data_IF_071152145807
#
_entry.id   IF_071152145807
#
_cell.length_a   1.000
_cell.length_b   1.000
_cell.length_c   1.000
_cell.angle_alpha   90.00
_cell.angle_beta   90.00
_cell.angle_gamma   90.00
#
_symmetry.space_group_name_H-M   'P 1'
#
loop_
_entity.id
_entity.type
_entity.pdbx_description
1 polymer ?
#
# COMPACT_ATOMS: atom_id res chain seq x y z
N UNK A 1 -5.50 -56.11 -27.80
CA UNK A 1 -6.68 -56.96 -27.72
C UNK A 1 -7.58 -56.20 -26.79
N UNK A 2 -8.68 -55.46 -27.71
CA UNK A 2 -9.76 -54.83 -26.75
C UNK A 2 -10.58 -55.93 -25.67
N UNK A 3 -11.22 -55.17 -24.51
CA UNK A 3 -11.21 -55.42 -23.60
C UNK A 3 -13.16 -55.00 -23.11
N UNK A 4 -13.81 -55.43 -23.56
CA UNK A 4 -15.73 -54.78 -23.86
C UNK A 4 -16.18 -54.75 -22.08
N UNK A 5 -17.22 -53.86 -22.36
CA UNK A 5 -17.99 -53.53 -21.23
C UNK A 5 -19.20 -54.15 -20.17
N UNK A 6 -19.60 -53.89 -19.57
CA UNK A 6 -21.37 -53.57 -19.48
C UNK A 6 -21.69 -52.22 -18.28
N UNK A 7 -23.11 -51.89 -19.05
CA UNK A 7 -23.35 -50.77 -18.73
C UNK A 7 -24.67 -51.11 -17.51
N UNK A 8 -25.18 -50.48 -16.51
CA UNK A 8 -26.18 -49.95 -15.89
C UNK A 8 -27.05 -48.78 -15.72
N UNK A 9 -28.16 -48.51 -16.48
CA UNK A 9 -29.29 -48.68 -15.81
C UNK A 9 -29.64 -47.02 -15.68
N UNK A 10 -31.00 -46.48 -16.11
CA UNK A 10 -31.11 -45.18 -15.62
C UNK A 10 -33.05 -45.40 -15.15
N UNK A 11 -33.07 -44.94 -14.53
CA UNK A 11 -34.74 -44.23 -14.01
C UNK A 11 -35.57 -44.85 -12.89
N UNK A 12 -36.61 -44.15 -12.53
CA UNK A 12 -37.11 -43.00 -12.65
C UNK A 12 -37.34 -41.66 -11.74
N UNK A 13 -37.91 -40.62 -11.87
CA UNK A 13 -37.99 -39.26 -11.10
C UNK A 13 -39.51 -38.99 -10.20
N UNK A 14 -39.25 -38.65 -9.31
CA UNK A 14 -40.50 -37.74 -8.12
C UNK A 14 -41.15 -38.58 -6.85
N UNK A 15 -40.77 -37.32 -5.71
CA UNK A 15 -41.83 -37.71 -5.00
C UNK A 15 -41.71 -36.51 -4.32
N UNK A 16 -42.31 -35.58 -4.13
CA UNK A 16 -42.42 -34.00 -3.29
C UNK A 16 -43.04 -34.36 -1.77
N UNK A 17 -42.57 -33.69 -0.80
CA UNK A 17 -42.88 -33.89 0.31
C UNK A 17 -43.82 -32.66 0.36
N UNK A 18 -45.11 -32.73 1.14
CA UNK A 18 -45.89 -31.31 1.17
C UNK A 18 -45.11 -30.89 2.85
N UNK A 19 -45.60 -29.19 3.12
CA UNK A 19 -45.28 -28.69 3.73
C UNK A 19 -45.85 -29.26 5.12
N UNK A 20 -45.15 -29.32 6.41
CA UNK A 20 -45.52 -29.09 7.78
C UNK A 20 -45.19 -27.55 8.62
N UNK A 21 -46.19 -27.18 9.29
CA UNK A 21 -46.22 -26.11 9.67
C UNK A 21 -45.10 -26.34 11.02
N UNK A 22 -44.86 -25.79 11.62
CA UNK A 22 -44.61 -25.50 13.26
C UNK A 22 -44.73 -23.81 13.74
N UNK A 23 -45.83 -23.56 13.91
CA UNK A 23 -46.44 -22.40 14.70
C UNK A 23 -45.63 -22.49 16.36
N UNK A 24 -44.89 -21.59 16.34
CA UNK A 24 -43.83 -21.17 17.38
C UNK A 24 -42.77 -20.19 17.55
N UNK A 25 -43.33 -18.62 18.19
CA UNK A 25 -42.73 -17.61 18.70
C UNK A 25 -41.76 -17.19 18.03
N UNK A 26 -40.97 -15.78 17.77
CA UNK A 26 -39.94 -15.20 17.54
C UNK A 26 -38.90 -15.40 18.44
N UNK A 27 -38.24 -16.33 18.19
CA UNK A 27 -36.48 -16.65 19.13
C UNK A 27 -35.72 -15.89 18.17
N UNK A 28 -35.46 -14.43 18.55
CA UNK A 28 -34.02 -13.61 17.70
C UNK A 28 -33.05 -14.41 18.10
N UNK A 29 -32.27 -14.92 17.26
CA UNK A 29 -31.10 -16.04 17.09
C UNK A 29 -30.48 -14.67 16.42
N UNK A 30 -29.03 -14.25 17.99
CA UNK A 30 -28.12 -13.21 17.79
C UNK A 30 -27.30 -13.71 16.28
N UNK A 31 -27.25 -12.86 15.82
CA UNK A 31 -26.48 -12.75 14.55
C UNK A 31 -24.78 -12.85 14.87
N UNK A 32 -24.39 -14.12 14.53
CA UNK A 32 -22.83 -14.02 14.34
C UNK A 32 -22.68 -12.91 13.72
N UNK A 33 -22.42 -11.78 13.50
CA UNK A 33 -21.73 -11.01 12.66
C UNK A 33 -20.07 -11.11 13.18
N UNK A 34 -19.41 -12.23 11.70
CA UNK A 34 -18.17 -11.88 11.24
C UNK A 34 -18.40 -10.28 11.97
N UNK A 35 -17.06 -10.29 12.77
CA UNK A 35 -16.69 -8.84 12.97
C UNK A 35 -15.92 -8.34 12.15
N UNK A 36 -15.85 -8.13 11.01
CA UNK A 36 -15.36 -7.66 9.70
C UNK A 36 -15.27 -6.30 10.35
N UNK A 37 -13.71 -6.38 10.84
CA UNK A 37 -13.72 -4.46 11.55
C UNK A 37 -13.22 -3.56 10.26
N UNK A 38 -13.28 -4.19 9.01
CA UNK A 38 -13.23 -3.06 7.80
C UNK A 38 -14.68 -3.12 7.62
N UNK A 39 -14.99 -1.89 7.62
CA UNK A 39 -16.77 -1.51 7.31
C UNK A 39 -16.73 -1.05 5.99
N UNK A 40 -17.97 -1.63 5.11
CA UNK A 40 -17.50 -1.04 3.21
C UNK A 40 -18.31 0.26 3.85
N UNK A 41 -19.09 1.04 4.77
CA UNK A 41 -19.79 2.40 4.36
C UNK A 41 -18.76 3.36 5.15
N UNK A 42 -17.24 3.50 5.88
CA UNK A 42 -16.81 4.04 7.04
C UNK A 42 -15.57 4.02 6.41
N UNK A 43 -15.41 5.09 5.49
CA UNK A 43 -14.07 5.59 4.95
C UNK A 43 -13.67 6.77 4.63
N UNK A 44 -12.14 7.03 4.67
CA UNK A 44 -12.02 8.59 4.38
C UNK A 44 -10.84 8.35 3.24
N UNK A 45 -11.51 8.39 2.20
CA UNK A 45 -10.73 8.76 0.60
C UNK A 45 -9.58 9.46 0.74
N UNK A 46 -8.36 8.74 0.25
CA UNK A 46 -6.89 8.88 0.52
C UNK A 46 -6.56 8.20 -0.89
N UNK A 47 -5.87 9.48 -1.19
CA UNK A 47 -4.74 9.25 -2.86
C UNK A 47 -3.38 9.93 -2.68
N UNK A 48 -2.23 8.75 -2.30
CA UNK A 48 -1.56 9.28 -2.19
C UNK A 48 -0.78 8.54 -3.40
N UNK A 49 0.69 9.07 -3.48
CA UNK A 49 1.87 8.14 -4.37
C UNK A 49 2.83 7.32 -3.43
N UNK A 50 2.68 6.54 -3.91
CA UNK A 50 3.87 5.27 -3.93
C UNK A 50 5.25 5.72 -3.82
N UNK A 51 6.66 5.65 -2.76
CA UNK A 51 7.55 6.18 -2.99
C UNK A 51 8.63 5.14 -3.01
N UNK A 52 9.40 5.48 -3.34
CA UNK A 52 10.54 4.32 -3.98
C UNK A 52 11.28 4.32 -3.03
N UNK A 53 11.75 3.21 -2.01
CA UNK A 53 12.52 3.00 -1.12
C UNK A 53 13.69 2.86 -1.29
N UNK A 54 13.96 1.32 -2.39
CA UNK A 54 15.28 1.27 -2.91
C UNK A 54 15.35 0.92 -4.54
N UNK A 55 15.98 1.90 -5.23
CA UNK A 55 16.00 1.46 -6.91
C UNK A 55 16.90 0.50 -6.74
N UNK A 56 17.81 -0.38 -5.65
CA UNK A 56 18.54 -1.09 -5.92
C UNK A 56 19.17 -2.25 -4.88
N UNK A 57 18.77 -3.56 -5.07
CA UNK A 57 19.09 -4.22 -3.43
C UNK A 57 19.69 -5.64 -4.03
N UNK A 58 20.95 -5.99 -3.65
CA UNK A 58 21.37 -7.55 -4.38
C UNK A 58 22.09 -7.18 -5.03
N UNK A 59 22.48 -6.04 -5.99
CA UNK A 59 23.10 -6.00 -7.44
C UNK A 59 22.05 -6.16 -8.70
N UNK A 60 20.69 -6.30 -8.20
CA UNK A 60 19.55 -6.19 -8.99
C UNK A 60 18.89 -4.47 -8.56
N UNK A 61 18.39 -4.52 -10.38
CA UNK A 61 17.77 -3.17 -10.24
C UNK A 61 15.90 -3.01 -9.41
N UNK A 62 15.27 -2.11 -8.67
CA UNK A 62 14.18 -2.51 -7.96
C UNK A 62 13.45 -1.08 -8.72
N UNK A 63 12.39 -1.86 -9.11
CA UNK A 63 11.75 -0.37 -9.66
C UNK A 63 10.25 -0.36 -8.70
N UNK A 64 9.74 0.63 -8.01
CA UNK A 64 8.55 0.59 -7.62
C UNK A 64 7.59 2.00 -8.45
N UNK A 65 6.73 1.53 -8.46
CA UNK A 65 6.07 2.96 -9.13
C UNK A 65 4.29 2.65 -8.92
N UNK A 66 3.55 4.16 -8.28
CA UNK A 66 2.03 3.89 -8.59
C UNK A 66 1.56 4.87 -7.79
N UNK A 67 0.25 5.11 -8.10
CA UNK A 67 -0.66 6.11 -7.50
C UNK A 67 -1.60 5.02 -6.21
N UNK A 68 -1.27 5.18 -4.75
CA UNK A 68 -2.34 4.44 -4.09
C UNK A 68 -3.68 5.33 -3.82
N UNK A 69 -4.74 4.26 -4.13
CA UNK A 69 -6.29 5.00 -3.29
C UNK A 69 -6.71 4.31 -2.56
N UNK A 70 -7.15 4.78 -1.56
CA UNK A 70 -8.56 3.98 -0.87
C UNK A 70 -9.53 3.95 -1.27
N UNK A 71 -10.18 3.04 -2.12
CA UNK A 71 -11.82 3.23 -2.74
C UNK A 71 -13.07 2.65 -1.75
N UNK A 72 -12.54 2.10 -0.88
CA UNK A 72 -13.76 1.69 0.29
C UNK A 72 -13.03 1.41 1.82
N UNK A 73 -13.81 1.20 2.58
CA UNK A 73 -13.01 0.58 4.28
C UNK A 73 -12.38 -1.05 3.75
N UNK A 74 -12.38 -1.06 3.21
CA UNK A 74 -11.99 -2.94 2.90
C UNK A 74 -10.80 -2.99 1.71
N UNK A 75 -10.55 -2.03 1.05
CA UNK A 75 -9.86 -2.47 -0.42
C UNK A 75 -9.57 -0.50 -0.71
N UNK A 76 -7.73 -0.71 -1.77
CA UNK A 76 -7.05 -0.15 -1.70
C UNK A 76 -6.96 -0.21 -3.26
N UNK A 77 -6.60 0.80 -4.13
CA UNK A 77 -6.35 0.25 -5.47
C UNK A 77 -4.98 0.98 -5.56
N UNK A 78 -4.13 0.52 -6.53
CA UNK A 78 -2.95 1.09 -7.27
C UNK A 78 -3.14 1.27 -8.46
N UNK A 79 -3.03 2.64 -9.35
CA UNK A 79 -3.39 2.75 -10.52
C UNK A 79 -1.27 2.90 -11.12
N UNK A 80 -1.41 2.55 -11.88
CA UNK A 80 -0.34 2.80 -12.84
C UNK A 80 1.00 2.09 -11.76
N UNK A 81 0.38 0.90 -11.47
CA UNK A 81 1.32 0.16 -10.62
C UNK A 81 2.36 -0.41 -11.36
N UNK A 82 3.56 -0.55 -11.32
CA UNK A 82 4.54 -1.52 -11.59
C UNK A 82 5.80 -1.67 -10.53
N UNK A 83 6.02 -3.26 -10.04
CA UNK A 83 6.88 -3.29 -9.14
C UNK A 83 7.80 -4.64 -9.88
N UNK A 84 8.72 -4.34 -10.25
CA UNK A 84 9.74 -4.29 -10.79
C UNK A 84 10.95 -5.27 -10.06
N UNK A 85 10.97 -6.51 -9.65
CA UNK A 85 12.15 -7.27 -8.51
C UNK A 85 11.74 -8.46 -8.29
N UNK A 86 12.88 -9.59 -8.26
CA UNK A 86 12.49 -10.84 -8.46
C UNK A 86 12.26 -11.22 -6.76
N UNK A 87 11.53 -10.64 -5.98
CA UNK A 87 11.33 -11.10 -4.92
C UNK A 87 9.48 -11.43 -4.85
N UNK A 88 9.31 -13.33 -4.86
CA UNK A 88 8.21 -13.25 -4.72
C UNK A 88 7.52 -13.40 -3.76
N UNK A 89 7.46 -13.49 -2.52
CA UNK A 89 6.93 -13.28 -1.30
C UNK A 89 6.74 -11.86 -0.77
N UNK A 90 6.12 -10.95 -1.36
CA UNK A 90 6.14 -9.15 -1.51
C UNK A 90 4.95 -9.25 -1.66
N UNK A 91 4.48 -8.50 -0.02
CA UNK A 91 3.14 -8.16 0.34
C UNK A 91 2.74 -6.31 0.71
N UNK A 92 1.59 -6.16 1.09
CA UNK A 92 1.10 -4.70 1.93
C UNK A 92 1.37 -4.96 3.52
N UNK A 93 2.62 -4.60 3.92
CA UNK A 93 1.92 -4.27 5.76
C UNK A 93 1.92 -3.37 6.02
N UNK A 94 1.27 -2.76 7.11
CA UNK A 94 1.02 -1.37 7.35
C UNK A 94 1.79 -0.70 8.93
N UNK A 95 2.33 0.32 8.79
CA UNK A 95 3.08 0.76 10.24
C UNK A 95 2.52 2.35 10.35
N UNK A 96 3.29 2.25 11.73
CA UNK A 96 2.82 3.97 12.06
C UNK A 96 3.92 4.74 12.44
N UNK A 97 5.14 4.11 11.12
CA UNK A 97 6.50 5.17 11.44
C UNK A 97 6.84 4.93 9.98
N UNK A 98 7.49 5.78 9.49
CA UNK A 98 7.97 5.88 7.84
C UNK A 98 9.26 5.28 8.01
N UNK A 99 9.90 4.95 9.33
CA UNK A 99 11.06 4.20 9.50
C UNK A 99 10.75 2.78 9.10
N UNK A 100 11.83 2.19 7.61
CA UNK A 100 11.34 0.99 6.70
C UNK A 100 11.52 0.06 7.45
N UNK A 101 12.50 -0.35 8.85
CA UNK A 101 12.89 -0.99 9.84
C UNK A 101 11.31 -1.30 10.55
N UNK A 102 10.71 -0.04 10.90
CA UNK A 102 9.77 -0.47 11.94
C UNK A 102 8.64 -1.60 12.04
N UNK A 103 8.06 -2.02 13.46
CA UNK A 103 6.88 -3.12 13.03
C UNK A 103 5.89 -2.66 12.82
N UNK A 104 5.40 -3.83 12.12
CA UNK A 104 4.47 -3.16 11.13
C UNK A 104 3.64 -4.67 10.98
N UNK A 105 1.99 -4.64 10.36
CA UNK A 105 1.21 -5.82 10.47
C UNK A 105 0.88 -6.28 9.28
N UNK A 106 0.64 -7.44 8.69
CA UNK A 106 0.44 -7.95 7.31
C UNK A 106 -1.30 -7.03 7.14
N UNK A 107 -1.17 -6.35 5.98
CA UNK A 107 -2.66 -5.39 5.63
C UNK A 107 -3.36 -6.37 4.51
N UNK A 108 -2.55 -6.91 3.68
CA UNK A 108 -3.08 -7.70 2.32
C UNK A 108 -3.20 -8.89 2.56
N UNK A 109 -3.79 -10.31 2.73
CA UNK A 109 -3.04 -11.83 2.43
C UNK A 109 -2.64 -11.83 0.66
N UNK A 110 -3.05 -10.97 -0.27
CA UNK A 110 -2.90 -11.21 -1.18
C UNK A 110 -1.39 -10.72 -1.88
N UNK A 111 -0.40 -11.74 -2.55
CA UNK A 111 0.81 -11.20 -2.27
C UNK A 111 1.10 -10.36 -3.89
N UNK A 112 1.39 -9.53 -3.49
CA UNK A 112 1.71 -8.82 -5.31
C UNK A 112 2.68 -9.30 -6.15
N UNK A 113 3.55 -10.43 -5.51
CA UNK A 113 4.61 -11.31 -6.62
C UNK A 113 5.56 -10.65 -7.15
N UNK A 114 6.35 -11.32 -8.00
CA UNK A 114 7.32 -10.32 -8.83
C UNK A 114 7.23 -9.68 -9.88
N UNK A 115 7.60 -8.75 -10.24
CA UNK A 115 7.84 -8.23 -11.83
C UNK A 115 6.40 -7.95 -12.30
N UNK A 116 5.62 -6.90 -11.76
CA UNK A 116 4.41 -7.05 -11.86
C UNK A 116 4.59 -5.35 -12.76
N UNK A 117 2.99 -5.25 -13.58
CA UNK A 117 2.97 -3.91 -14.28
C UNK A 117 1.55 -4.00 -14.41
N UNK A 118 1.06 -3.69 -14.20
CA UNK A 118 -1.10 -3.46 -13.99
C UNK A 118 -1.43 -1.88 -14.23
N UNK A 119 -2.19 -1.49 -15.25
CA UNK A 119 -2.71 0.05 -15.19
C UNK A 119 -3.51 0.39 -13.43
N UNK A 120 -3.67 -0.82 -13.26
CA UNK A 120 -4.69 -0.65 -12.15
C UNK A 120 -4.23 -1.78 -10.95
N UNK A 121 -4.35 -2.07 -10.25
CA UNK A 121 -4.55 -3.70 -9.12
C UNK A 121 -5.11 -2.98 -7.90
N UNK A 122 -5.83 -4.11 -7.28
CA UNK A 122 -6.73 -3.72 -6.34
C UNK A 122 -6.49 -5.07 -4.79
N UNK A 123 -6.16 -4.33 -4.00
CA UNK A 123 -5.99 -5.13 -2.72
C UNK A 123 -6.57 -4.94 -1.34
N UNK A 124 -7.25 -6.26 -1.04
CA UNK A 124 -8.07 -5.96 0.44
C UNK A 124 -7.89 -6.09 1.42
N UNK A 125 -8.16 -5.78 2.49
CA UNK A 125 -7.23 -5.58 3.66
C UNK A 125 -7.61 -7.09 4.53
N UNK A 126 -7.21 -7.45 5.35
CA UNK A 126 -7.13 -8.62 5.67
C UNK A 126 -8.59 -7.83 6.92
N UNK A 127 -9.52 -9.00 7.24
CA UNK A 127 -10.74 -8.93 8.23
C UNK A 127 -10.55 -8.42 9.46
N UNK A 128 -9.00 -8.59 10.07
CA UNK A 128 -8.66 -8.02 11.52
C UNK A 128 -8.43 -6.64 11.43
N UNK A 129 -8.43 -5.88 10.30
CA UNK A 129 -7.63 -5.13 10.01
C UNK A 129 -8.06 -3.72 9.60
N UNK A 130 -8.28 -2.18 9.70
CA UNK A 130 -8.45 -1.04 9.75
C UNK A 130 -7.79 -0.05 9.07
N UNK A 131 -7.97 0.69 8.03
CA UNK A 131 -7.08 2.03 7.09
C UNK A 131 -6.81 2.50 8.57
N UNK A 132 -7.55 2.77 10.00
CA UNK A 132 -7.14 3.14 11.06
C UNK A 132 -6.35 2.85 11.96
N UNK A 133 -5.50 1.56 11.96
CA UNK A 133 -4.92 0.55 12.60
C UNK A 133 -2.97 0.83 11.91
N UNK A 134 -2.66 1.50 10.82
CA UNK A 134 -1.75 1.93 10.22
C UNK A 134 -1.75 3.47 9.67
N UNK A 135 -0.64 4.19 9.74
CA UNK A 135 -0.71 5.64 8.48
C UNK A 135 0.21 5.32 7.60
N UNK A 136 1.17 4.60 7.35
CA UNK A 136 2.02 4.05 6.44
C UNK A 136 1.95 2.54 6.17
N UNK A 137 1.76 2.64 4.66
CA UNK A 137 1.67 1.64 3.90
C UNK A 137 2.89 1.14 2.99
N UNK A 138 3.22 -0.23 4.09
CA UNK A 138 4.82 -0.64 2.98
C UNK A 138 4.84 -1.95 2.03
N UNK A 139 5.03 -1.79 0.70
CA UNK A 139 5.76 -2.80 -0.12
C UNK A 139 6.52 -3.44 0.36
N UNK A 140 6.59 -4.56 1.30
CA UNK A 140 7.87 -5.23 2.08
C UNK A 140 7.77 -6.81 1.32
N UNK A 141 9.21 -7.32 0.94
CA UNK A 141 9.32 -8.51 1.07
C UNK A 141 9.65 -9.28 2.22
N UNK A 142 8.90 -10.76 2.22
CA UNK A 142 9.52 -11.76 3.23
C UNK A 142 10.25 -12.58 3.49
N UNK A 143 11.06 -12.57 1.75
CA UNK A 143 12.21 -13.56 1.86
C UNK A 143 13.39 -12.11 1.70
N UNK A 144 13.56 -11.12 1.45
CA UNK A 144 14.41 -9.95 1.45
C UNK A 144 14.33 -9.46 2.95
N UNK A 145 13.70 -9.37 3.78
CA UNK A 145 13.37 -8.79 4.84
C UNK A 145 13.91 -6.84 4.68
N UNK A 146 13.49 -6.58 3.38
CA UNK A 146 12.86 -5.23 3.26
C UNK A 146 11.60 -4.80 2.36
N UNK A 147 11.89 -3.25 3.08
CA UNK A 147 10.91 -2.56 1.74
C UNK A 147 11.24 -2.01 0.76
N UNK A 148 10.43 -1.67 -0.16
CA UNK A 148 10.52 -1.25 -1.50
C UNK A 148 10.00 -0.22 -1.60
N UNK A 149 8.78 -0.10 -1.44
CA UNK A 149 8.02 0.98 -1.81
C UNK A 149 7.09 1.23 -0.51
N UNK A 150 6.76 2.67 -0.37
CA UNK A 150 5.82 3.16 0.78
C UNK A 150 4.96 4.07 0.43
N UNK A 151 3.74 4.19 0.77
CA UNK A 151 2.67 4.79 0.71
C UNK A 151 2.46 5.62 1.90
N UNK A 152 2.41 6.90 2.51
CA UNK A 152 1.93 7.61 3.92
C UNK A 152 0.69 8.06 3.26
N UNK A 153 -0.54 7.13 4.47
CA UNK A 153 -1.60 7.76 4.34
C UNK A 153 -1.86 8.97 5.35
N UNK A 154 -1.15 8.83 6.17
CA UNK A 154 -1.94 9.92 7.40
C UNK A 154 -0.11 10.49 7.96
N UNK A 155 0.01 11.29 8.61
CA UNK A 155 1.07 11.75 9.15
C UNK A 155 1.01 10.94 10.62
N UNK A 156 2.45 9.94 10.20
CA UNK A 156 3.11 9.54 11.75
C UNK A 156 2.83 10.16 12.70
N UNK A 157 1.92 9.18 13.67
CA UNK A 157 2.13 10.71 14.98
C UNK A 157 3.68 10.45 15.16
N UNK A 158 4.36 11.95 15.99
CA UNK A 158 5.27 12.19 15.96
C UNK A 158 6.17 10.77 16.70
N UNK A 159 7.41 10.49 16.65
CA UNK A 159 7.99 9.60 17.89
C UNK A 159 8.22 10.77 18.46
N UNK A 160 7.85 10.15 20.07
CA UNK A 160 8.67 11.08 21.00
C UNK A 160 9.69 11.26 21.19
N UNK A 161 10.72 10.14 19.81
CA UNK A 161 12.74 10.33 20.08
C UNK A 161 12.59 11.50 19.21
N UNK A 162 11.76 12.28 18.13
CA UNK A 162 12.30 13.21 17.67
C UNK A 162 12.25 14.98 18.49
N UNK A 163 13.59 14.95 18.76
CA UNK A 163 13.47 15.98 19.42
C UNK A 163 14.11 16.96 18.48
N UNK A 164 13.62 17.90 18.22
CA UNK A 164 13.82 19.52 17.87
C UNK A 164 14.08 19.68 16.04
N UNK A 165 13.51 20.01 15.32
CA UNK A 165 14.07 20.99 14.05
C UNK A 165 12.37 21.59 14.43
N UNK A 166 11.94 22.60 15.04
CA UNK A 166 11.54 24.05 15.14
C UNK A 166 10.01 24.55 13.16
N UNK A 167 9.14 23.86 13.59
CA UNK A 167 8.25 25.36 13.21
C UNK A 167 8.42 26.87 13.41
N UNK A 168 8.82 27.13 12.52
CA UNK A 168 8.07 28.93 12.08
C UNK A 168 7.64 29.11 10.73
N UNK A 169 6.44 29.34 11.60
CA UNK A 169 5.18 29.29 10.67
C UNK A 169 4.67 30.74 9.67
N UNK A 170 4.42 30.78 8.40
CA UNK A 170 4.48 32.03 7.54
C UNK A 170 5.41 32.88 7.13
N UNK A 171 5.51 33.14 5.74
CA UNK A 171 4.40 33.96 4.61
C UNK A 171 4.92 33.79 3.35
N UNK A 172 3.84 34.03 2.79
CA UNK A 172 4.07 34.59 1.39
C UNK A 172 5.00 33.54 0.13
N UNK A 173 3.79 33.63 -0.98
CA UNK A 173 3.36 33.47 -2.41
C UNK A 173 4.97 33.99 -2.91
N UNK A 174 5.52 33.39 -4.16
CA UNK A 174 5.90 34.37 -4.94
C UNK A 174 6.04 33.19 -6.16
N UNK A 175 5.37 32.50 -6.62
CA UNK A 175 5.72 32.87 -8.18
C UNK A 175 7.24 32.96 -9.22
N UNK A 176 7.57 32.14 -10.01
CA UNK A 176 8.51 31.84 -10.72
C UNK A 176 8.68 32.59 -12.09
N UNK A 177 8.62 33.99 -11.84
CA UNK A 177 8.93 34.46 -13.30
C UNK A 177 10.26 34.51 -13.75
N UNK A 178 11.18 33.88 -14.74
CA UNK A 178 12.47 33.86 -14.89
C UNK A 178 12.68 34.65 -15.94
N UNK A 179 13.26 36.17 -15.40
CA UNK A 179 13.45 37.50 -16.05
C UNK A 179 14.18 38.48 -15.32
N UNK A 180 15.55 39.03 -15.52
CA UNK A 180 16.56 40.34 -15.69
C UNK A 180 17.09 40.64 -14.21
N UNK A 181 18.11 40.63 -14.12
CA UNK A 181 19.42 41.89 -13.61
C UNK A 181 20.39 41.09 -12.80
N UNK A 182 21.23 40.68 -13.09
CA UNK A 182 22.15 41.53 -14.11
C UNK A 182 22.69 42.80 -13.22
N UNK A 183 23.55 42.84 -12.20
CA UNK A 183 24.54 44.40 -11.92
C UNK A 183 25.40 43.92 -10.44
N UNK A 184 26.57 44.14 -11.07
CA UNK A 184 27.44 44.60 -9.60
C UNK A 184 27.93 43.57 -8.58
N UNK A 185 29.12 43.20 -8.30
CA UNK A 185 29.82 43.11 -7.16
C UNK A 185 31.14 43.74 -7.86
N UNK A 186 31.82 44.60 -6.95
CA UNK A 186 32.97 45.31 -6.70
C UNK A 186 33.59 44.46 -6.29
N UNK A 187 34.93 44.65 -7.47
CA UNK A 187 36.69 45.49 -6.59
C UNK A 187 37.03 44.63 -5.26
N UNK A 188 38.09 43.72 -5.67
CA UNK A 188 38.74 43.37 -4.19
C UNK A 188 40.80 43.01 -4.79
N UNK A 189 40.96 44.48 -5.18
CA UNK A 189 42.70 44.09 -5.79
C UNK A 189 43.47 43.86 -4.77
N UNK A 190 44.39 43.16 -4.76
CA UNK A 190 45.19 43.28 -4.02
C UNK A 190 46.66 42.27 -4.73
N UNK A 191 47.44 43.49 -5.16
CA UNK A 191 48.88 43.04 -6.21
C UNK A 191 49.54 42.24 -4.87
N UNK A 192 50.18 41.24 -5.00
CA UNK A 192 52.19 41.54 -5.13
C UNK A 192 52.84 40.04 -6.08
N UNK A 193 53.38 40.21 -6.69
CA UNK A 193 55.15 39.58 -6.79
C UNK A 193 55.01 38.27 -6.02
N UNK A 194 55.51 37.11 -7.13
CA UNK A 194 56.98 36.88 -7.03
C UNK A 194 57.24 35.80 -7.97
N UNK A 195 58.43 35.89 -9.17
CA UNK A 195 58.94 35.08 -10.06
C UNK A 195 60.00 33.97 -9.86
N UNK A 196 60.13 33.04 -10.08
CA UNK A 196 61.30 32.02 -9.98
C UNK A 196 60.51 30.53 -9.84
N UNK A 197 60.88 29.52 -10.11
CA UNK A 197 62.12 29.05 -11.13
C UNK A 197 61.35 28.06 -12.26
#
# INVERSE_FOLDING_TARGET
>A
MAQTVPSQTISPPGATPTPGVPTGTPGSTNGTTNDTLCSLSEYTPVTVQLQQIKSSFRGGTVTVLGTLSIIDGCTFEVSGFTYSFAATNTYWFGSNFTDPNAEAILVSPTPVGQFQSAPSIKFKLTSTVTFNDFSVLNLFSIDEKAVFGQAVLRQSPSNPFSTVENSKNHSNRLSFDPTIIMTKIFVGFLISFIWIM
#
